data_IF_829417382879
#
_entry.id   IF_829417382879
#
_cell.length_a   1.000
_cell.length_b   1.000
_cell.length_c   1.000
_cell.angle_alpha   90.00
_cell.angle_beta   90.00
_cell.angle_gamma   90.00
#
_symmetry.space_group_name_H-M   'P 1'
#
loop_
_entity.id
_entity.type
_entity.pdbx_description
1 polymer ?
#
# COMPACT_ATOMS: atom_id res chain seq x y z
N UNK A 1 73.73 -31.39 5.09
CA UNK A 1 73.35 -29.90 5.01
C UNK A 1 72.85 -29.90 3.36
N UNK A 2 71.49 -29.74 3.47
CA UNK A 2 70.48 -30.48 2.76
C UNK A 2 69.68 -28.84 2.34
N UNK A 3 69.68 -28.44 0.95
CA UNK A 3 68.92 -27.26 0.85
C UNK A 3 68.03 -27.35 -0.36
N UNK A 4 66.89 -27.73 -0.13
CA UNK A 4 65.50 -28.09 -1.79
C UNK A 4 65.43 -26.56 -2.19
N UNK A 5 65.25 -27.04 -3.70
CA UNK A 5 64.90 -25.76 -4.64
C UNK A 5 63.38 -25.64 -3.87
N UNK A 6 62.70 -24.69 -3.47
CA UNK A 6 61.37 -24.41 -3.05
C UNK A 6 60.46 -24.19 -4.45
N UNK A 7 59.95 -24.69 -4.74
CA UNK A 7 58.75 -24.67 -6.00
C UNK A 7 57.48 -23.14 -5.61
N UNK A 8 57.64 -22.39 -6.21
CA UNK A 8 56.76 -21.18 -6.43
C UNK A 8 55.55 -22.09 -7.56
N UNK A 9 54.52 -22.14 -6.36
CA UNK A 9 52.99 -22.41 -7.16
C UNK A 9 52.58 -20.91 -7.42
N UNK A 10 52.14 -20.45 -8.55
CA UNK A 10 51.33 -19.36 -8.85
C UNK A 10 50.12 -19.73 -8.60
N UNK A 11 49.31 -19.12 -8.02
CA UNK A 11 47.48 -18.92 -7.53
C UNK A 11 47.46 -18.83 -8.78
N UNK A 12 46.50 -20.65 -9.27
CA UNK A 12 45.34 -19.96 -10.10
C UNK A 12 44.39 -18.75 -10.21
N UNK A 13 44.09 -18.36 -11.49
CA UNK A 13 43.54 -17.17 -11.45
C UNK A 13 42.06 -17.25 -11.27
N UNK A 14 41.58 -17.00 -10.25
CA UNK A 14 40.27 -17.07 -9.60
C UNK A 14 39.09 -16.18 -10.39
N UNK A 15 39.93 -15.57 -11.73
CA UNK A 15 39.20 -14.65 -12.45
C UNK A 15 37.64 -15.07 -13.59
N UNK A 16 37.55 -16.66 -13.48
CA UNK A 16 36.63 -16.89 -14.86
C UNK A 16 35.05 -17.27 -13.68
N UNK A 17 35.26 -17.77 -12.40
CA UNK A 17 34.42 -17.68 -11.86
C UNK A 17 33.24 -16.32 -11.58
N UNK A 18 34.07 -15.44 -10.81
CA UNK A 18 33.83 -14.27 -10.84
C UNK A 18 32.86 -13.57 -12.35
N UNK A 19 33.56 -13.57 -13.30
CA UNK A 19 32.89 -13.29 -14.62
C UNK A 19 31.62 -14.44 -14.87
N UNK A 20 31.81 -15.64 -14.80
CA UNK A 20 30.20 -16.57 -14.95
C UNK A 20 29.45 -16.32 -13.67
N UNK A 21 29.51 -15.42 -12.81
CA UNK A 21 28.71 -15.49 -11.81
C UNK A 21 28.29 -13.98 -11.72
N UNK A 22 29.06 -12.77 -12.36
CA UNK A 22 28.42 -11.95 -12.57
C UNK A 22 27.51 -11.93 -14.32
N UNK A 23 27.53 -12.78 -14.93
CA UNK A 23 26.97 -12.97 -15.88
C UNK A 23 25.12 -13.51 -15.78
N UNK A 24 25.66 -14.33 -14.92
CA UNK A 24 23.91 -15.31 -14.43
C UNK A 24 23.53 -14.26 -13.38
N UNK A 25 24.40 -13.37 -12.56
CA UNK A 25 22.99 -12.38 -11.86
C UNK A 25 22.72 -11.25 -13.39
N UNK A 26 23.06 -10.41 -13.78
CA UNK A 26 22.67 -9.81 -14.94
C UNK A 26 21.63 -10.37 -15.56
N UNK A 27 21.62 -11.42 -15.87
CA UNK A 27 20.31 -12.38 -16.63
C UNK A 27 19.67 -12.70 -15.62
N UNK A 28 19.51 -12.92 -14.42
CA UNK A 28 18.57 -12.65 -13.61
C UNK A 28 17.48 -11.84 -13.26
N UNK A 29 18.46 -10.54 -13.19
CA UNK A 29 18.16 -9.26 -12.93
C UNK A 29 16.85 -8.46 -14.33
N UNK A 30 17.33 -8.78 -15.04
CA UNK A 30 17.03 -9.16 -17.05
C UNK A 30 15.52 -9.40 -17.05
N UNK A 31 15.60 -10.69 -16.41
CA UNK A 31 14.40 -11.71 -16.54
C UNK A 31 13.64 -11.07 -15.36
N UNK A 32 13.82 -10.66 -14.05
CA UNK A 32 13.16 -10.33 -13.58
C UNK A 32 12.99 -8.79 -13.98
N UNK A 33 13.10 -7.86 -14.88
CA UNK A 33 12.79 -6.64 -14.88
C UNK A 33 11.81 -6.98 -16.06
N UNK A 34 12.20 -7.84 -17.10
CA UNK A 34 10.81 -8.10 -17.72
C UNK A 34 9.52 -9.12 -17.19
N UNK A 35 9.38 -10.06 -16.44
CA UNK A 35 8.33 -10.17 -15.42
C UNK A 35 7.82 -9.33 -14.75
N UNK A 36 8.31 -7.80 -14.43
CA UNK A 36 7.77 -7.12 -13.80
C UNK A 36 6.83 -6.47 -14.85
N UNK A 37 7.30 -6.13 -15.93
CA UNK A 37 6.48 -5.10 -16.96
C UNK A 37 5.90 -6.20 -17.28
N UNK A 38 6.17 -7.10 -17.61
CA UNK A 38 4.33 -7.74 -17.80
C UNK A 38 3.73 -7.70 -16.88
N UNK A 39 4.30 -8.45 -15.78
CA UNK A 39 2.87 -8.13 -14.47
C UNK A 39 2.43 -6.99 -14.33
N UNK A 40 3.12 -5.55 -14.95
CA UNK A 40 2.98 -4.26 -14.31
C UNK A 40 1.49 -3.91 -15.53
N UNK A 41 2.04 -4.20 -16.53
CA UNK A 41 1.18 -4.07 -17.65
C UNK A 41 -0.18 -4.64 -18.10
N UNK A 42 -0.27 -5.65 -17.49
CA UNK A 42 -1.41 -6.82 -17.09
C UNK A 42 -2.38 -6.08 -15.67
N UNK A 43 -1.63 -6.08 -14.91
CA UNK A 43 -2.26 -5.40 -13.97
C UNK A 43 -3.31 -3.65 -14.36
N UNK A 44 -2.70 -2.99 -15.25
CA UNK A 44 -2.73 -1.64 -15.35
C UNK A 44 -3.99 -1.82 -16.20
N UNK A 45 -3.53 -2.42 -17.12
CA UNK A 45 -5.29 -3.21 -18.20
C UNK A 45 -6.35 -3.76 -16.99
N UNK A 46 -6.32 -4.56 -16.01
CA UNK A 46 -6.71 -4.97 -15.39
C UNK A 46 -7.54 -3.80 -14.60
N UNK A 47 -7.00 -2.53 -13.96
CA UNK A 47 -6.91 -1.59 -13.00
C UNK A 47 -7.98 -0.89 -13.99
N UNK A 48 -7.41 -0.65 -15.29
CA UNK A 48 -7.78 0.20 -16.24
C UNK A 48 -9.76 0.01 -16.28
N UNK A 49 -9.97 -1.32 -16.77
CA UNK A 49 -11.18 -2.02 -17.01
C UNK A 49 -12.41 -1.95 -15.85
N UNK A 50 -11.51 -2.43 -14.53
CA UNK A 50 -12.41 -1.90 -13.51
C UNK A 50 -12.86 -0.67 -13.02
N UNK A 51 -11.89 0.56 -12.89
CA UNK A 51 -12.27 1.82 -13.18
C UNK A 51 -12.91 2.42 -14.06
N UNK A 52 -13.39 1.97 -15.04
CA UNK A 52 -14.63 1.89 -16.20
C UNK A 52 -15.83 1.88 -15.59
N UNK A 53 -15.81 0.53 -15.63
CA UNK A 53 -17.01 -0.50 -14.66
C UNK A 53 -17.29 0.47 -13.83
N UNK A 54 -16.46 0.56 -13.03
CA UNK A 54 -17.39 1.37 -11.56
C UNK A 54 -17.31 2.98 -11.92
N UNK A 55 -16.77 3.51 -12.63
CA UNK A 55 -17.34 4.42 -12.95
C UNK A 55 -18.81 5.17 -13.66
N UNK A 56 -18.56 4.08 -14.52
CA UNK A 56 -19.76 3.77 -15.50
C UNK A 56 -21.09 2.77 -14.90
N UNK A 57 -20.86 2.84 -13.47
CA UNK A 57 -21.97 1.92 -12.38
C UNK A 57 -23.06 2.78 -12.28
N UNK A 58 -24.50 2.43 -12.94
CA UNK A 58 -25.57 3.30 -12.57
C UNK A 58 -26.15 2.70 -12.01
N UNK A 59 -26.36 2.95 -10.76
CA UNK A 59 -27.19 2.50 -9.74
C UNK A 59 -28.81 2.79 -10.48
N UNK A 60 -29.25 2.01 -11.32
CA UNK A 60 -30.92 1.98 -11.48
C UNK A 60 -31.59 2.51 -11.06
N UNK A 61 -32.03 3.52 -11.56
CA UNK A 61 -33.50 4.30 -10.73
C UNK A 61 -34.07 4.46 -9.17
N UNK A 62 -33.51 4.21 -8.72
CA UNK A 62 -33.19 4.36 -6.93
C UNK A 62 -31.88 4.04 -6.37
N UNK A 63 -31.26 5.46 -5.89
CA UNK A 63 -30.59 6.19 -5.48
C UNK A 63 -29.28 4.63 -5.31
N UNK A 64 -27.73 5.31 -5.29
CA UNK A 64 -26.78 4.42 -5.43
C UNK A 64 -26.72 3.21 -4.16
N UNK A 65 -26.94 2.01 -4.82
CA UNK A 65 -27.49 0.78 -3.73
C UNK A 65 -25.65 0.30 -3.78
N UNK A 66 -25.30 0.68 -2.77
CA UNK A 66 -23.70 0.50 -2.61
C UNK A 66 -23.66 -1.47 -1.97
N UNK A 67 -24.69 -1.97 -1.79
CA UNK A 67 -24.83 -3.06 -1.89
C UNK A 67 -24.86 -3.92 -3.21
N UNK A 68 -25.15 -2.82 -4.54
CA UNK A 68 -25.07 -3.95 -6.05
C UNK A 68 -23.59 -3.18 -6.74
N UNK A 69 -23.22 -2.11 -6.11
CA UNK A 69 -21.57 -2.01 -6.18
C UNK A 69 -20.99 -3.08 -5.50
N UNK A 70 -21.29 -3.45 -4.23
CA UNK A 70 -20.25 -4.53 -3.59
C UNK A 70 -20.64 -5.55 -4.09
N UNK A 71 -21.39 -5.88 -5.01
CA UNK A 71 -21.56 -7.17 -5.73
C UNK A 71 -20.19 -6.98 -6.85
N UNK A 72 -20.24 -6.52 -7.89
CA UNK A 72 -19.21 -6.18 -8.42
C UNK A 72 -18.19 -5.60 -8.20
N UNK A 73 -17.87 -5.23 -6.90
CA UNK A 73 -16.29 -5.54 -6.53
C UNK A 73 -15.96 -6.92 -6.07
N UNK A 74 -17.01 -7.58 -5.31
CA UNK A 74 -16.58 -8.44 -5.10
C UNK A 74 -15.93 -9.98 -6.50
N UNK A 75 -16.35 -9.33 -7.34
CA UNK A 75 -16.12 -10.11 -8.93
C UNK A 75 -14.80 -9.74 -9.14
N UNK A 76 -14.50 -7.98 -8.69
CA UNK A 76 -13.14 -7.67 -9.54
C UNK A 76 -12.05 -7.93 -8.05
N UNK A 77 -12.27 -8.15 -6.73
CA UNK A 77 -11.40 -9.09 -6.07
C UNK A 77 -11.47 -10.44 -6.62
N UNK A 78 -11.83 -11.15 -6.91
CA UNK A 78 -11.62 -12.05 -7.69
C UNK A 78 -10.83 -12.50 -8.71
N UNK A 79 -11.22 -11.36 -9.58
CA UNK A 79 -10.13 -11.09 -10.73
C UNK A 79 -8.65 -10.76 -10.45
N UNK A 80 -8.46 -9.66 -9.35
CA UNK A 80 -7.44 -9.53 -8.85
C UNK A 80 -6.53 -10.75 -7.69
N UNK A 81 -7.48 -11.50 -7.19
CA UNK A 81 -6.90 -12.44 -6.91
C UNK A 81 -6.00 -13.83 -7.86
N UNK A 82 -7.21 -14.10 -8.86
CA UNK A 82 -6.49 -14.58 -9.95
C UNK A 82 -5.02 -13.97 -10.55
N UNK A 83 -5.17 -12.59 -10.79
CA UNK A 83 -3.95 -12.40 -10.81
C UNK A 83 -2.89 -12.49 -10.66
N UNK A 84 -2.60 -12.00 -9.37
CA UNK A 84 -1.79 -12.22 -8.16
C UNK A 84 -1.45 -13.90 -8.39
N UNK A 85 -2.11 -15.13 -8.49
CA UNK A 85 -2.18 -16.29 -8.47
C UNK A 85 -1.44 -16.66 -9.80
N UNK A 86 -1.83 -15.83 -10.87
CA UNK A 86 -0.69 -16.01 -12.10
C UNK A 86 0.74 -15.38 -12.20
N UNK A 87 1.09 -14.79 -11.13
CA UNK A 87 2.31 -14.23 -11.40
C UNK A 87 3.50 -15.14 -11.40
N UNK A 88 4.50 -14.89 -12.01
CA UNK A 88 5.90 -15.74 -12.06
C UNK A 88 6.46 -15.84 -10.75
N UNK A 89 7.00 -16.85 -10.50
CA UNK A 89 7.56 -17.25 -9.19
C UNK A 89 8.72 -16.13 -8.51
N UNK A 90 9.53 -15.57 -9.64
CA UNK A 90 10.20 -14.33 -9.21
C UNK A 90 9.43 -13.19 -8.88
N UNK A 91 8.14 -12.83 -9.89
CA UNK A 91 7.09 -12.09 -9.10
C UNK A 91 6.40 -12.44 -8.11
N UNK A 92 6.25 -13.72 -7.02
CA UNK A 92 5.77 -13.73 -6.43
C UNK A 92 5.19 -12.80 -5.15
N UNK A 93 4.15 -12.23 -4.44
CA UNK A 93 3.55 -11.63 -3.33
C UNK A 93 3.60 -11.99 -2.19
N UNK A 94 3.72 -13.17 -1.95
CA UNK A 94 3.73 -14.54 -1.30
C UNK A 94 4.44 -13.71 0.29
N UNK A 95 6.14 -13.58 -0.21
CA UNK A 95 6.42 -13.10 0.79
C UNK A 95 6.47 -11.90 1.78
N UNK A 96 6.97 -11.90 2.81
CA UNK A 96 6.70 -10.46 2.94
C UNK A 96 7.12 -9.60 2.16
N UNK A 97 6.56 -7.61 2.89
CA UNK A 97 7.13 -7.17 1.99
C UNK A 97 8.67 -6.60 1.76
N UNK A 98 8.97 -7.05 3.65
CA UNK A 98 10.35 -6.79 4.07
C UNK A 98 11.49 -7.77 2.78
N UNK A 99 11.32 -8.87 2.47
CA UNK A 99 11.86 -9.55 1.48
C UNK A 99 11.37 -8.93 -0.02
N UNK A 100 11.07 -7.98 -0.36
CA UNK A 100 10.93 -7.65 -1.67
C UNK A 100 11.95 -7.16 -2.06
N UNK A 101 12.81 -7.43 -3.33
CA UNK A 101 13.29 -6.80 -4.44
C UNK A 101 12.81 -5.36 -5.11
N UNK A 102 13.18 -4.76 -5.44
CA UNK A 102 13.01 -3.13 -6.00
C UNK A 102 11.51 -3.49 -6.90
N UNK A 103 11.22 -4.51 -7.98
CA UNK A 103 10.64 -5.07 -8.47
C UNK A 103 9.05 -5.20 -7.90
N UNK A 104 9.36 -5.98 -6.73
CA UNK A 104 8.09 -6.89 -6.06
C UNK A 104 7.73 -5.62 -5.53
N UNK A 105 8.38 -4.85 -4.75
CA UNK A 105 8.38 -3.70 -4.14
C UNK A 105 7.18 -2.62 -4.51
N UNK A 106 8.09 -2.66 -5.48
CA UNK A 106 6.81 -1.30 -6.79
C UNK A 106 5.88 -2.23 -7.42
N UNK A 107 5.20 -3.48 -7.31
CA UNK A 107 4.43 -4.35 -7.88
C UNK A 107 3.26 -4.23 -6.92
N UNK A 108 3.77 -4.43 -5.66
CA UNK A 108 2.93 -4.66 -4.17
C UNK A 108 2.43 -3.30 -4.25
N UNK A 109 3.14 -1.69 -4.17
CA UNK A 109 2.73 -1.10 -4.22
C UNK A 109 1.32 -0.56 -4.89
N UNK A 110 1.70 -0.67 -6.41
CA UNK A 110 0.54 -0.73 -7.82
C UNK A 110 -0.55 -1.72 -7.22
N UNK A 111 -0.39 -2.75 -7.07
CA UNK A 111 -1.59 -4.14 -5.75
C UNK A 111 -2.08 -3.16 -5.05
N UNK A 112 -1.64 -2.42 -4.17
CA UNK A 112 -2.43 -1.45 -3.26
C UNK A 112 -3.14 -0.53 -3.92
N UNK A 113 -3.03 0.11 -5.03
CA UNK A 113 -3.44 1.17 -5.73
C UNK A 113 -4.80 0.35 -6.14
N UNK A 114 -4.89 -0.67 -7.00
CA UNK A 114 -6.11 -1.48 -7.06
C UNK A 114 -6.39 -1.73 -5.79
N UNK A 115 -6.37 -1.87 -5.15
CA UNK A 115 -7.26 -2.45 -3.74
C UNK A 115 -7.89 -1.02 -3.18
N UNK A 116 -7.11 0.02 -2.79
CA UNK A 116 -7.46 1.29 -2.71
C UNK A 116 -8.94 1.92 -4.05
N UNK A 117 -8.57 1.76 -4.80
CA UNK A 117 -9.74 2.27 -5.99
C UNK A 117 -10.56 0.91 -5.92
N UNK A 118 -10.81 -0.12 -5.50
CA UNK A 118 -11.98 -0.95 -5.41
C UNK A 118 -12.76 -0.37 -4.04
N UNK A 119 -12.12 -0.37 -2.86
CA UNK A 119 -12.21 0.04 -1.46
C UNK A 119 -12.98 1.26 -1.39
N UNK A 120 -12.75 2.37 -1.69
CA UNK A 120 -12.35 3.99 -1.88
C UNK A 120 -13.85 4.28 -1.61
N UNK A 121 -15.37 3.87 -2.15
CA UNK A 121 -16.40 3.62 -2.29
C UNK A 121 -17.30 3.66 -0.78
N UNK A 122 -16.75 2.40 -0.27
CA UNK A 122 -17.09 2.17 1.40
C UNK A 122 -16.59 3.25 2.49
N UNK A 123 -15.30 3.48 2.39
CA UNK A 123 -14.82 4.17 3.74
C UNK A 123 -16.29 5.08 4.38
N UNK A 124 -16.72 6.40 3.91
CA UNK A 124 -18.05 6.78 3.32
C UNK A 124 -18.97 6.42 4.20
N UNK A 125 -19.29 5.34 4.06
CA UNK A 125 -20.56 4.63 4.28
C UNK A 125 -20.95 4.25 5.93
N UNK A 126 -19.56 4.08 6.83
CA UNK A 126 -19.33 4.28 8.25
C UNK A 126 -19.92 5.38 9.03
N UNK A 127 -20.02 6.54 8.17
CA UNK A 127 -20.21 7.88 8.57
C UNK A 127 -21.84 8.95 8.53
N UNK A 128 -21.74 8.73 6.74
CA UNK A 128 -22.39 9.66 6.40
C UNK A 128 -23.76 9.42 5.82
N UNK A 129 -23.82 7.92 5.68
CA UNK A 129 -25.00 6.83 4.40
C UNK A 129 -26.13 6.41 5.43
N UNK A 130 -27.34 6.48 4.60
CA UNK A 130 -28.63 5.52 5.42
C UNK A 130 -28.24 4.32 5.91
N UNK A 131 -29.08 4.50 7.12
CA UNK A 131 -29.43 3.48 8.03
C UNK A 131 -29.21 1.67 7.22
N UNK A 132 -29.69 1.44 5.93
CA UNK A 132 -30.00 0.35 5.05
C UNK A 132 -28.25 0.30 4.42
N UNK A 133 -28.22 1.40 4.52
CA UNK A 133 -26.19 1.22 4.11
C UNK A 133 -25.58 0.58 5.21
N UNK A 134 -25.45 1.19 6.38
CA UNK A 134 -24.73 0.68 7.70
C UNK A 134 -24.99 -0.85 8.15
N UNK A 135 -26.43 -1.37 7.36
CA UNK A 135 -26.82 -2.69 7.89
C UNK A 135 -26.06 -3.79 6.84
N UNK A 136 -25.32 -3.49 5.66
CA UNK A 136 -25.40 -4.42 4.40
C UNK A 136 -23.92 -5.11 5.00
N UNK A 137 -23.93 -6.44 5.77
CA UNK A 137 -22.27 -6.94 6.03
C UNK A 137 -21.13 -6.63 5.02
N UNK A 138 -21.52 -6.89 3.23
CA UNK A 138 -20.30 -6.61 2.73
C UNK A 138 -20.03 -5.14 2.73
N UNK A 139 -20.80 -4.23 2.79
CA UNK A 139 -20.39 -3.00 2.95
C UNK A 139 -19.46 -2.48 3.79
N UNK A 140 -20.07 -3.22 5.17
CA UNK A 140 -18.95 -2.95 6.32
C UNK A 140 -17.53 -3.72 6.33
N UNK A 141 -17.43 -5.26 5.51
CA UNK A 141 -16.42 -5.40 5.08
C UNK A 141 -15.28 -4.79 4.07
N UNK A 142 -16.14 -4.13 2.83
CA UNK A 142 -14.78 -3.20 1.86
C UNK A 142 -14.68 -2.10 2.93
N UNK A 143 -15.57 -1.83 3.95
CA UNK A 143 -15.33 -0.53 4.75
C UNK A 143 -13.53 -0.48 5.40
N UNK A 144 -13.95 -1.94 5.89
CA UNK A 144 -12.67 -2.38 7.10
C UNK A 144 -11.42 -2.70 6.01
N UNK A 145 -11.86 -3.45 4.90
CA UNK A 145 -10.89 -3.62 4.23
C UNK A 145 -10.20 -2.16 3.46
N UNK A 146 -11.00 -1.43 3.10
CA UNK A 146 -10.87 -0.27 2.30
C UNK A 146 -9.35 0.65 3.68
N UNK A 147 -9.97 0.75 4.85
CA UNK A 147 -9.39 1.28 5.55
C UNK A 147 -7.83 0.60 6.31
N UNK A 148 -8.08 -0.80 6.17
CA UNK A 148 -6.90 -1.50 6.38
C UNK A 148 -5.70 -1.29 5.12
N UNK A 149 -6.42 -1.37 3.92
CA UNK A 149 -5.21 -0.75 2.85
C UNK A 149 -4.67 0.30 2.91
N UNK A 150 -5.17 1.29 3.47
CA UNK A 150 -4.37 2.64 4.13
C UNK A 150 -3.32 2.14 4.98
N UNK A 151 -3.59 1.26 5.87
CA UNK A 151 -2.12 0.93 6.85
C UNK A 151 -1.21 -0.19 6.04
N UNK A 152 -2.05 -0.82 4.96
CA UNK A 152 -0.90 -1.47 4.04
C UNK A 152 0.10 -0.76 3.29
N UNK A 153 -0.52 0.07 2.78
CA UNK A 153 0.17 1.27 2.00
C UNK A 153 1.41 1.67 2.56
N UNK A 154 1.19 2.14 4.12
CA UNK A 154 2.29 2.59 5.11
C UNK A 154 2.91 1.75 4.94
N UNK A 155 2.61 0.48 5.71
CA UNK A 155 3.54 -0.70 5.89
C UNK A 155 4.91 -1.01 5.05
N UNK A 156 4.08 -1.42 3.74
CA UNK A 156 4.72 -1.92 2.23
C UNK A 156 5.82 -0.77 1.79
N UNK A 157 5.31 0.39 2.47
CA UNK A 157 6.66 1.55 1.82
C UNK A 157 7.21 1.86 2.79
N UNK A 158 7.39 1.58 4.32
CA UNK A 158 8.24 1.45 5.24
C UNK A 158 9.73 1.35 4.34
N UNK A 159 10.19 0.65 4.02
CA UNK A 159 11.57 0.03 3.54
C UNK A 159 12.00 1.13 2.34
N UNK A 160 11.50 2.20 1.62
CA UNK A 160 11.35 3.50 0.51
C UNK A 160 11.38 4.57 1.62
N UNK A 161 11.69 4.70 2.85
CA UNK A 161 10.61 6.00 3.41
C UNK A 161 12.64 6.81 3.67
N UNK A 162 13.05 6.36 3.73
CA UNK A 162 14.70 6.85 3.80
C UNK A 162 15.39 6.66 2.37
N UNK A 163 14.91 6.12 1.66
CA UNK A 163 15.76 6.04 0.38
C UNK A 163 15.32 7.30 -1.17
N UNK A 164 16.52 7.54 -1.87
CA UNK A 164 15.90 8.64 -2.77
C UNK A 164 16.09 7.66 -4.07
N UNK A 165 14.70 7.81 -4.59
CA UNK A 165 14.62 7.19 -5.99
C UNK A 165 13.31 7.82 -6.83
N UNK A 166 13.17 7.42 -8.05
CA UNK A 166 12.26 8.44 -8.87
C UNK A 166 10.96 7.71 -8.60
N UNK A 167 10.52 7.02 -7.56
CA UNK A 167 9.05 6.74 -6.95
C UNK A 167 8.80 7.51 -5.75
N UNK A 168 9.94 8.35 -4.97
CA UNK A 168 10.42 8.91 -3.77
C UNK A 168 9.12 9.67 -3.42
N UNK A 169 8.78 10.75 -3.97
CA UNK A 169 7.82 11.75 -3.99
C UNK A 169 6.64 11.55 -4.36
N UNK A 170 5.99 10.54 -5.40
CA UNK A 170 4.95 9.72 -5.56
C UNK A 170 4.89 8.46 -4.42
N UNK A 171 5.59 8.33 -3.55
CA UNK A 171 5.39 7.28 -2.38
C UNK A 171 4.59 7.66 -0.78
N UNK A 172 5.46 9.27 -0.75
CA UNK A 172 5.72 10.13 0.04
C UNK A 172 3.86 10.73 0.08
N UNK A 173 3.53 11.38 -1.06
CA UNK A 173 1.99 11.87 -1.35
C UNK A 173 0.99 10.82 -1.11
N UNK A 174 1.57 9.17 -1.60
CA UNK A 174 0.60 8.20 -1.01
C UNK A 174 0.14 7.92 0.21
N UNK A 175 1.03 7.52 0.87
CA UNK A 175 1.17 7.43 2.25
C UNK A 175 0.61 8.60 2.65
N UNK A 176 0.82 10.35 2.47
CA UNK A 176 0.21 11.05 3.18
C UNK A 176 -1.20 11.36 3.33
N UNK A 177 -1.41 10.75 1.86
CA UNK A 177 -3.18 10.98 1.35
C UNK A 177 -3.64 9.20 2.68
N UNK A 178 -2.81 8.49 2.77
CA UNK A 178 -3.30 7.71 3.73
C UNK A 178 -3.93 7.69 4.77
N UNK A 179 -2.57 8.15 5.21
CA UNK A 179 -2.58 9.00 6.75
C UNK A 179 -3.68 10.26 7.32
N UNK A 180 -3.80 10.70 6.05
CA UNK A 180 -5.35 11.79 6.21
C UNK A 180 -6.62 10.60 5.84
N UNK A 181 -6.37 9.85 5.42
CA UNK A 181 -7.83 9.23 5.31
C UNK A 181 -8.22 8.51 7.00
N UNK A 182 -6.70 8.08 7.12
CA UNK A 182 -6.95 6.95 8.62
C UNK A 182 -6.95 8.25 9.64
N UNK A 183 -6.73 9.44 9.58
CA UNK A 183 -7.17 10.42 10.53
C UNK A 183 -8.49 10.90 10.51
N UNK A 184 -9.24 10.93 8.98
CA UNK A 184 -10.42 11.36 8.95
C UNK A 184 -11.09 10.49 9.74
N UNK A 185 -11.35 9.06 9.28
CA UNK A 185 -11.87 7.98 9.78
C UNK A 185 -12.10 7.67 11.25
N UNK A 186 -10.86 7.74 11.97
CA UNK A 186 -10.53 7.95 13.82
C UNK A 186 -11.37 9.22 13.70
N UNK A 187 -11.50 10.58 13.94
CA UNK A 187 -12.05 11.46 14.12
C UNK A 187 -13.69 10.91 14.11
N UNK A 188 -13.61 10.55 12.64
CA UNK A 188 -15.32 10.74 12.32
C UNK A 188 -15.72 9.12 13.57
N UNK A 189 -15.43 8.28 13.37
CA UNK A 189 -15.60 6.82 14.30
C UNK A 189 -16.05 7.92 15.80
N UNK A 190 -14.86 8.41 16.63
CA UNK A 190 -14.77 8.96 18.02
C UNK A 190 -16.03 10.37 18.12
N UNK A 191 -16.00 10.83 17.27
CA UNK A 191 -17.74 11.54 17.14
C UNK A 191 -18.88 11.19 16.68
N UNK A 192 -18.95 10.04 16.62
CA UNK A 192 -20.09 9.03 15.95
C UNK A 192 -20.76 8.28 17.46
N UNK A 193 -19.55 8.18 18.06
CA UNK A 193 -19.10 6.91 19.31
C UNK A 193 -19.60 8.61 20.61
N UNK A 194 -19.42 9.68 20.55
CA UNK A 194 -19.37 11.10 21.33
C UNK A 194 -20.86 10.95 21.39
N UNK A 195 -21.30 10.80 20.43
CA UNK A 195 -22.40 11.42 20.00
C UNK A 195 -23.59 9.90 20.06
N UNK A 196 -23.43 8.60 21.01
CA UNK A 196 -23.84 7.55 21.04
C UNK A 196 -24.37 7.04 19.57
N UNK A 197 -23.92 7.59 18.35
CA UNK A 197 -24.77 6.58 16.83
C UNK A 197 -23.81 5.07 16.98
N UNK A 198 -24.55 4.05 16.46
CA UNK A 198 -23.66 3.09 16.13
C UNK A 198 -23.18 2.91 14.55
N UNK A 199 -21.79 2.77 15.08
CA UNK A 199 -20.49 2.84 13.88
C UNK A 199 -20.32 1.35 13.45
N UNK A 200 -20.42 0.92 12.27
CA UNK A 200 -20.81 -0.65 11.81
C UNK A 200 -19.09 -1.28 12.01
N UNK A 201 -18.33 -0.64 11.60
CA UNK A 201 -17.04 -1.32 11.49
C UNK A 201 -15.80 -0.16 12.35
N UNK A 202 -14.70 -0.82 12.91
CA UNK A 202 -13.89 -0.37 13.54
C UNK A 202 -12.34 0.30 13.04
N UNK A 203 -11.62 1.29 13.57
CA UNK A 203 -10.27 1.03 13.09
C UNK A 203 -9.26 0.04 12.91
N UNK A 204 -8.42 -0.22 11.76
CA UNK A 204 -7.72 -1.18 11.69
C UNK A 204 -6.47 -1.34 12.85
N UNK A 205 -5.97 -2.17 13.08
CA UNK A 205 -5.21 -2.29 14.21
C UNK A 205 -3.77 -1.53 13.27
N UNK A 206 -3.10 -1.06 14.54
CA UNK A 206 -1.82 -0.34 14.17
C UNK A 206 -2.15 1.15 13.17
N UNK A 207 -3.35 1.44 13.02
CA UNK A 207 -3.78 2.91 11.88
C UNK A 207 -2.86 3.78 12.68
N UNK A 208 -2.50 4.19 14.25
CA UNK A 208 -1.83 5.11 15.05
C UNK A 208 -0.50 5.27 14.66
N UNK A 209 0.11 4.13 15.20
CA UNK A 209 1.40 3.83 14.68
C UNK A 209 1.88 4.60 13.13
N UNK A 210 1.25 4.03 12.02
CA UNK A 210 1.60 4.03 10.85
C UNK A 210 0.83 5.32 10.25
N UNK A 211 -0.13 6.30 11.20
CA UNK A 211 0.18 7.81 10.85
C UNK A 211 1.43 8.72 11.27
N UNK A 212 1.95 7.87 12.54
CA UNK A 212 2.94 8.46 12.82
C UNK A 212 4.02 8.30 12.25
N UNK A 213 4.13 7.25 11.73
CA UNK A 213 5.52 6.73 10.72
C UNK A 213 5.29 8.05 9.56
N UNK A 214 4.16 8.26 9.03
CA UNK A 214 3.99 9.22 7.92
C UNK A 214 4.21 10.55 8.68
N UNK A 215 4.08 10.99 9.69
CA UNK A 215 4.34 12.26 10.23
C UNK A 215 6.02 12.03 10.23
N UNK A 216 6.36 10.91 10.92
CA UNK A 216 8.11 11.37 10.78
C UNK A 216 8.73 10.87 9.15
N UNK A 217 7.70 10.17 8.19
CA UNK A 217 8.19 10.03 6.79
C UNK A 217 8.15 11.81 5.83
N UNK A 218 7.26 12.10 6.46
CA UNK A 218 7.25 14.21 5.80
C UNK A 218 8.30 15.17 6.30
N UNK A 219 8.52 14.79 7.65
CA UNK A 219 9.21 15.39 8.78
C UNK A 219 10.59 15.37 7.67
N UNK A 220 11.14 14.35 7.84
CA UNK A 220 12.48 13.97 7.04
C UNK A 220 12.37 14.50 5.58
N UNK A 221 11.56 14.53 4.80
CA UNK A 221 11.56 15.16 3.28
C UNK A 221 11.13 16.58 3.26
N UNK A 222 10.93 17.00 4.70
CA UNK A 222 10.60 18.94 4.61
C UNK A 222 10.89 19.47 3.42
N UNK A 223 12.51 19.58 3.67
CA UNK A 223 12.91 21.03 2.96
C UNK A 223 13.23 20.34 1.22
N UNK A 224 12.70 19.13 1.20
CA UNK A 224 13.14 18.84 -0.73
C UNK A 224 11.91 19.14 -1.79
N UNK A 225 10.36 19.60 -0.92
CA UNK A 225 9.76 20.44 -1.64
C UNK A 225 8.81 20.84 -1.01
N UNK A 226 8.32 22.46 -0.98
CA UNK A 226 7.19 23.01 0.01
C UNK A 226 6.25 22.50 0.12
N UNK A 227 5.65 21.47 -0.84
CA UNK A 227 4.32 20.62 -0.38
C UNK A 227 4.71 19.87 0.76
N UNK A 228 5.94 19.10 1.11
CA UNK A 228 6.12 18.63 1.75
C UNK A 228 6.47 19.10 3.23
N UNK A 229 6.92 20.20 3.51
CA UNK A 229 6.63 21.16 4.62
C UNK A 229 5.36 21.69 4.81
N UNK A 230 4.20 21.66 3.91
CA UNK A 230 3.21 22.11 4.21
C UNK A 230 2.31 20.63 5.07
N UNK A 231 2.76 19.95 4.45
CA UNK A 231 2.22 18.53 5.00
C UNK A 231 2.41 18.13 6.25
N UNK A 232 3.81 18.18 6.51
CA UNK A 232 4.33 18.31 8.03
C UNK A 232 3.08 19.01 9.24
N UNK A 233 2.92 20.39 8.45
CA UNK A 233 2.36 21.57 9.68
C UNK A 233 0.95 20.57 9.59
N UNK A 234 0.24 20.51 8.47
CA UNK A 234 -1.26 19.86 8.60
C UNK A 234 -1.49 18.40 9.67
N UNK A 235 -0.24 17.20 9.12
CA UNK A 235 -0.65 16.36 9.84
C UNK A 235 -0.09 16.50 11.20
N UNK A 236 0.75 17.64 11.67
CA UNK A 236 1.22 17.21 13.02
C UNK A 236 0.11 17.92 14.13
N UNK A 237 -0.89 19.23 12.88
CA UNK A 237 -1.99 19.54 13.72
C UNK A 237 -2.65 18.45 13.92
N UNK A 238 -3.58 17.99 12.55
CA UNK A 238 -4.69 17.28 13.11
C UNK A 238 -4.08 15.66 13.93
N UNK A 239 -2.55 15.56 14.39
CA UNK A 239 -2.35 14.48 14.94
C UNK A 239 -2.26 14.73 16.56
N UNK A 240 -1.82 15.96 16.67
CA UNK A 240 -2.06 17.05 17.80
C UNK A 240 -3.62 16.97 18.59
N UNK A 241 -4.63 17.21 17.59
CA UNK A 241 -5.72 17.04 17.68
C UNK A 241 -6.64 16.34 17.93
N UNK A 242 -6.31 14.96 17.20
CA UNK A 242 -6.51 13.50 17.55
C UNK A 242 -6.03 13.14 18.58
N UNK A 243 -4.86 13.15 19.64
CA UNK A 243 -4.70 12.86 20.63
C UNK A 243 -5.04 13.26 21.76
N UNK A 244 -5.40 14.56 21.50
CA UNK A 244 -5.99 15.41 22.74
C UNK A 244 -7.47 14.48 22.80
N UNK A 245 -7.86 14.42 21.77
CA UNK A 245 -9.09 14.08 22.03
C UNK A 245 -9.78 12.90 22.45
N UNK A 246 -8.61 11.97 21.81
CA UNK A 246 -8.72 10.29 22.55
C UNK A 246 -8.64 10.18 23.64
N UNK A 247 -7.85 10.98 24.24
CA UNK A 247 -7.01 10.86 25.74
C UNK A 247 -8.29 11.84 26.90
N UNK A 248 -9.15 12.70 26.29
CA UNK A 248 -10.43 12.96 27.21
C UNK A 248 -11.48 11.92 27.00
N UNK A 249 -11.25 10.97 25.99
CA UNK A 249 -12.69 9.89 26.21
C UNK A 249 -12.15 8.84 26.63
N UNK A 250 -11.08 8.41 27.80
CA UNK A 250 -10.15 7.50 28.30
C UNK A 250 -10.83 8.15 29.53
N UNK A 251 -10.71 9.03 30.23
CA UNK A 251 -10.74 9.71 31.51
C UNK A 251 -12.11 9.82 32.02
#
# INVERSE_FOLDING_TARGET
>A
MTTVIDSLKHPKRDGGRILDAASSETERRKEASWYFYLSEISLLRLRRRMANEIKNFEPGNNSVSLPNLATMINEHEQQVLAWVHALPQSMSLEAPPEEDEVCRFVLRGHLINVYEMLYWPFPDCGYTQSAYSRSHTTVIEFATKGLQKHVDRIITNRPGFQHRHHGTFGMIVSCTRSALILLAAGQAFASAAAASRQVPCSMPIGWEAAVQEVVQLNASWEYEAPDLSRMVLILNDLWYHWTRASQHQLA
#
